data_IF_695877734817
#
_entry.id   IF_695877734817
#
_cell.length_a   1.000
_cell.length_b   1.000
_cell.length_c   1.000
_cell.angle_alpha   90.00
_cell.angle_beta   90.00
_cell.angle_gamma   90.00
#
_symmetry.space_group_name_H-M   'P 1'
#
loop_
_entity.id
_entity.type
_entity.pdbx_description
1 polymer ?
#
# COMPACT_ATOMS: atom_id res chain seq x y z
N UNK A 1 20.14 -9.72 30.34
CA UNK A 1 19.70 -9.43 29.43
C UNK A 1 20.42 -8.70 28.42
N UNK A 2 19.67 -9.80 27.27
CA UNK A 2 20.12 -9.36 25.97
C UNK A 2 18.82 -10.09 25.29
N UNK A 3 17.77 -10.03 24.57
CA UNK A 3 16.92 -10.02 23.98
C UNK A 3 17.37 -10.22 22.31
N UNK A 4 17.76 -11.65 21.84
CA UNK A 4 17.81 -11.71 20.73
C UNK A 4 17.57 -10.99 19.59
N UNK A 5 18.33 -10.64 18.39
CA UNK A 5 18.09 -10.33 17.15
C UNK A 5 17.56 -11.32 16.78
N UNK A 6 16.46 -10.96 16.20
CA UNK A 6 15.78 -12.29 15.90
C UNK A 6 13.62 -11.47 15.05
N UNK A 7 14.64 -10.40 13.85
CA UNK A 7 13.44 -10.13 13.13
C UNK A 7 13.16 -9.20 12.17
N UNK A 8 13.94 -9.28 10.96
CA UNK A 8 14.18 -8.56 9.96
C UNK A 8 12.22 -8.11 9.48
N UNK A 9 11.31 -7.25 10.67
CA UNK A 9 9.78 -6.80 10.19
C UNK A 9 10.36 -5.29 10.43
N UNK A 10 9.47 -4.67 9.96
CA UNK A 10 9.55 -2.73 9.73
C UNK A 10 8.73 -2.73 11.39
N UNK A 11 8.32 -3.76 12.10
CA UNK A 11 8.53 -3.35 13.58
C UNK A 11 9.15 -3.84 14.51
N UNK A 12 10.30 -4.89 14.41
CA UNK A 12 10.97 -5.56 14.99
C UNK A 12 10.19 -6.68 15.33
N UNK A 13 9.16 -7.01 15.45
CA UNK A 13 8.42 -7.76 15.91
C UNK A 13 8.25 -9.54 15.58
N UNK A 14 8.10 -10.40 16.16
CA UNK A 14 8.13 -11.75 15.96
C UNK A 14 6.66 -12.15 17.02
N UNK A 15 6.72 -13.29 16.44
CA UNK A 15 6.08 -14.37 16.31
C UNK A 15 5.26 -14.77 17.99
N UNK A 16 6.34 -15.12 18.45
CA UNK A 16 6.56 -15.36 19.85
C UNK A 16 6.13 -14.27 20.75
N UNK A 17 6.14 -12.67 20.16
CA UNK A 17 5.91 -11.85 21.21
C UNK A 17 4.57 -11.98 21.78
N UNK A 18 3.58 -12.97 20.34
CA UNK A 18 2.28 -12.98 20.65
C UNK A 18 1.20 -11.71 20.94
N UNK A 19 2.18 -10.38 20.05
CA UNK A 19 1.28 -8.95 20.01
C UNK A 19 0.12 -9.57 19.21
N UNK A 20 -1.41 -8.80 20.15
CA UNK A 20 -2.04 -8.32 19.61
C UNK A 20 -2.40 -7.67 18.33
N UNK A 21 -3.34 -8.02 17.80
CA UNK A 21 -3.48 -7.11 15.74
C UNK A 21 -3.93 -5.49 16.02
N UNK A 22 -4.81 -4.75 17.16
CA UNK A 22 -5.31 -4.40 17.81
C UNK A 22 -4.31 -3.63 18.25
N UNK A 23 -2.97 -3.97 18.43
CA UNK A 23 -1.66 -3.11 19.11
C UNK A 23 -1.16 -2.59 18.00
N UNK A 24 -0.69 -3.33 17.05
CA UNK A 24 0.21 -3.76 15.75
C UNK A 24 -0.51 -2.01 14.65
N UNK A 25 -2.16 -2.22 15.05
CA UNK A 25 -2.90 -1.69 13.97
C UNK A 25 -2.98 -0.12 14.73
N UNK A 26 -2.51 0.30 16.41
CA UNK A 26 -2.59 1.38 16.96
C UNK A 26 -0.92 2.24 16.65
N UNK A 27 -0.16 0.87 16.57
CA UNK A 27 1.52 1.47 16.47
C UNK A 27 0.93 2.05 14.86
N UNK A 28 0.81 1.53 13.69
CA UNK A 28 0.95 1.50 12.70
C UNK A 28 -0.02 2.48 12.20
N UNK A 29 -1.30 2.88 12.81
CA UNK A 29 -2.14 3.94 12.64
C UNK A 29 -2.96 3.28 11.25
N UNK A 30 -2.89 1.89 10.85
CA UNK A 30 -3.08 1.51 9.62
C UNK A 30 -4.94 2.21 8.60
N UNK A 31 -5.63 2.57 9.78
CA UNK A 31 -6.68 3.21 9.00
C UNK A 31 -6.22 4.31 7.94
N UNK A 32 -5.25 5.04 8.56
CA UNK A 32 -4.91 6.20 7.65
C UNK A 32 -3.89 5.90 6.69
N UNK A 33 -2.76 4.68 6.59
CA UNK A 33 -2.40 4.18 5.17
C UNK A 33 -3.49 3.42 4.02
N UNK A 34 -5.02 3.00 4.31
CA UNK A 34 -5.55 2.35 3.49
C UNK A 34 -6.17 3.58 2.53
N UNK A 35 -6.47 5.14 3.63
CA UNK A 35 -6.75 5.98 3.24
C UNK A 35 -5.68 6.69 2.08
N UNK A 36 -4.35 6.78 2.33
CA UNK A 36 -3.18 7.07 2.05
C UNK A 36 -3.08 6.08 -0.01
N UNK A 37 -3.16 5.11 -0.06
CA UNK A 37 -3.33 4.15 -1.05
C UNK A 37 -4.27 4.60 -1.70
N UNK A 38 -5.65 4.60 -1.33
CA UNK A 38 -6.41 4.62 -1.88
C UNK A 38 -6.53 5.93 -2.68
N UNK A 39 -5.94 7.12 -2.15
CA UNK A 39 -5.04 8.37 -2.71
C UNK A 39 -4.57 8.03 -3.76
N UNK A 40 -3.58 7.22 -3.18
CA UNK A 40 -2.43 7.39 -4.22
C UNK A 40 -2.69 6.53 -5.91
N UNK A 41 -3.68 5.54 -5.34
CA UNK A 41 -3.90 4.87 -6.47
C UNK A 41 -4.70 6.00 -7.70
N UNK A 42 -5.88 6.14 -7.07
CA UNK A 42 -6.49 7.41 -7.93
C UNK A 42 -5.83 8.46 -8.42
N UNK A 43 -4.92 8.99 -7.72
CA UNK A 43 -4.43 10.00 -8.00
C UNK A 43 -3.79 9.24 -9.32
N UNK A 44 -3.01 8.52 -9.57
CA UNK A 44 -1.97 7.49 -10.58
C UNK A 44 -2.83 7.33 -11.70
N UNK A 45 -4.04 6.58 -11.63
CA UNK A 45 -5.15 6.21 -12.10
C UNK A 45 -5.75 7.50 -12.80
N UNK A 46 -5.97 8.98 -12.18
CA UNK A 46 -6.36 9.96 -12.79
C UNK A 46 -5.00 11.01 -13.88
N UNK A 47 -3.85 10.68 -13.41
CA UNK A 47 -2.79 11.46 -14.27
C UNK A 47 -2.29 10.13 -15.39
N UNK A 48 -2.66 9.09 -15.49
CA UNK A 48 -2.61 8.10 -16.43
C UNK A 48 -3.77 8.09 -17.55
N UNK A 49 -5.28 8.31 -16.82
CA UNK A 49 -6.08 8.62 -17.84
C UNK A 49 -6.17 10.11 -18.59
N UNK A 50 -5.06 10.79 -18.01
CA UNK A 50 -5.36 12.61 -18.80
C UNK A 50 -3.27 12.55 -19.39
N UNK A 51 -2.77 11.34 -19.57
CA UNK A 51 -1.75 11.38 -20.43
C UNK A 51 -2.16 11.36 -21.50
N UNK A 52 -1.33 11.89 -22.66
CA UNK A 52 -1.61 11.91 -23.78
C UNK A 52 -0.57 11.44 -24.72
N UNK A 53 1.03 11.06 -24.13
CA UNK A 53 1.79 10.67 -24.35
C UNK A 53 1.61 9.19 -25.65
N UNK A 54 0.59 8.69 -25.85
CA UNK A 54 0.94 7.21 -26.77
C UNK A 54 1.19 6.28 -25.85
N UNK A 55 1.06 6.17 -25.13
CA UNK A 55 1.35 4.66 -24.09
C UNK A 55 -0.06 3.92 -24.41
N UNK A 56 0.56 2.52 -23.65
CA UNK A 56 -1.01 1.83 -23.75
C UNK A 56 -2.13 2.32 -22.78
N UNK A 57 -2.08 3.38 -22.30
CA UNK A 57 -3.36 4.40 -21.47
C UNK A 57 -4.39 4.23 -22.41
N UNK A 58 -4.26 4.79 -23.55
CA UNK A 58 -4.72 4.87 -24.52
C UNK A 58 -5.67 4.01 -24.94
N UNK A 59 -4.84 3.26 -25.41
CA UNK A 59 -5.30 1.74 -26.24
C UNK A 59 -6.30 0.79 -24.94
N UNK A 60 -5.84 1.02 -23.72
CA UNK A 60 -6.32 0.29 -22.64
C UNK A 60 -8.08 0.89 -22.53
N UNK A 61 -7.95 2.00 -22.28
CA UNK A 61 -9.05 2.72 -22.12
C UNK A 61 -10.34 3.23 -23.35
N UNK A 62 -9.44 2.82 -24.68
CA UNK A 62 -10.69 2.89 -25.94
C UNK A 62 -10.48 1.84 -25.90
N UNK A 63 -10.82 0.24 -25.51
CA UNK A 63 -10.31 -0.98 -25.61
C UNK A 63 -12.02 -1.23 -25.58
N UNK A 64 -12.99 -0.90 -25.72
CA UNK A 64 -14.44 -1.50 -26.20
C UNK A 64 -14.97 -0.41 -27.22
N UNK A 65 -14.89 -0.55 -28.40
CA UNK A 65 -15.80 -0.12 -29.64
C UNK A 65 -15.68 -0.83 -30.71
N UNK A 66 -16.69 -2.46 -30.62
CA UNK A 66 -17.02 -2.41 -32.30
C UNK A 66 -18.59 -2.98 -32.06
#
# INVERSE_FOLDING_TARGET
>A
MVAGDGGSSMLGVSLLDQIRNEEIRRRTRVTNIAQRVAKLKWQWAGDIARRKDGRWGPKVLEWQHW
#
